data_IF_969117455509
#
_entry.id   IF_969117455509
#
_cell.length_a   1.000
_cell.length_b   1.000
_cell.length_c   1.000
_cell.angle_alpha   90.00
_cell.angle_beta   90.00
_cell.angle_gamma   90.00
#
_symmetry.space_group_name_H-M   'P 1'
#
loop_
_entity.id
_entity.type
_entity.pdbx_description
1 polymer ?
#
# COMPACT_ATOMS: atom_id res chain seq x y z
N UNK A 1 -53.68 2.40 -25.47
CA UNK A 1 -52.92 1.80 -25.49
C UNK A 1 -51.78 2.19 -25.75
N UNK A 2 -50.93 2.31 -24.26
CA UNK A 2 -49.74 2.82 -25.02
C UNK A 2 -48.86 1.47 -24.83
N UNK A 3 -48.28 1.33 -26.22
CA UNK A 3 -47.05 0.24 -26.48
C UNK A 3 -45.63 0.77 -26.30
N UNK A 4 -45.16 0.97 -24.73
CA UNK A 4 -43.84 1.39 -24.94
C UNK A 4 -43.01 0.23 -25.47
N UNK A 5 -41.97 0.34 -26.40
CA UNK A 5 -41.04 -0.14 -27.36
C UNK A 5 -39.79 -0.96 -26.35
N UNK A 6 -40.13 -2.14 -25.85
CA UNK A 6 -38.66 -2.69 -25.03
C UNK A 6 -37.78 -2.45 -25.61
N UNK A 7 -37.50 -2.79 -26.87
CA UNK A 7 -36.18 -2.25 -27.29
C UNK A 7 -35.59 -1.07 -27.24
N UNK A 8 -35.98 -0.23 -27.14
CA UNK A 8 -35.22 1.48 -26.68
C UNK A 8 -34.76 1.24 -25.40
N UNK A 9 -34.97 0.51 -24.48
CA UNK A 9 -35.25 0.72 -22.94
C UNK A 9 -33.32 0.04 -22.97
N UNK A 10 -33.35 -1.03 -23.86
CA UNK A 10 -32.44 -2.15 -23.59
C UNK A 10 -30.87 -1.72 -23.81
N UNK A 11 -31.15 -0.91 -24.96
CA UNK A 11 -29.69 -0.54 -25.80
C UNK A 11 -29.32 0.70 -24.70
N UNK A 12 -30.67 2.02 -24.23
CA UNK A 12 -30.18 2.59 -23.01
C UNK A 12 -29.36 2.35 -21.84
N UNK A 13 -29.41 1.00 -21.32
CA UNK A 13 -29.05 0.31 -20.18
C UNK A 13 -27.64 -0.25 -20.12
N UNK A 14 -27.75 -0.82 -21.48
CA UNK A 14 -25.99 -1.50 -22.17
C UNK A 14 -25.31 -0.37 -22.03
N UNK A 15 -25.52 0.90 -22.69
CA UNK A 15 -25.47 2.37 -22.49
C UNK A 15 -24.54 2.88 -21.90
N UNK A 16 -25.39 2.83 -20.35
CA UNK A 16 -25.51 3.39 -19.02
C UNK A 16 -24.75 2.11 -18.36
N UNK A 17 -24.77 1.21 -18.40
CA UNK A 17 -23.69 -0.08 -17.80
C UNK A 17 -21.85 0.23 -18.11
N UNK A 18 -21.79 0.23 -19.88
CA UNK A 18 -20.58 0.61 -20.58
C UNK A 18 -19.70 1.70 -19.82
N UNK A 19 -20.61 2.75 -19.48
CA UNK A 19 -20.08 4.79 -18.79
C UNK A 19 -19.83 4.10 -17.43
N UNK A 20 -20.46 3.65 -16.88
CA UNK A 20 -20.12 3.07 -15.52
C UNK A 20 -18.90 2.41 -15.01
N UNK A 21 -18.88 1.48 -15.91
CA UNK A 21 -17.38 0.47 -15.94
C UNK A 21 -16.30 1.29 -16.51
N UNK A 22 -15.87 2.21 -16.81
CA UNK A 22 -14.84 2.99 -17.85
C UNK A 22 -14.91 4.05 -16.48
N UNK A 23 -15.10 4.40 -15.38
CA UNK A 23 -15.41 5.54 -14.37
C UNK A 23 -14.61 4.77 -13.19
N UNK A 24 -13.95 3.74 -12.77
CA UNK A 24 -13.69 2.97 -11.89
C UNK A 24 -11.88 2.66 -12.02
N UNK A 25 -11.47 3.62 -12.70
CA UNK A 25 -9.97 3.62 -12.74
C UNK A 25 -9.76 5.34 -11.73
N UNK A 26 -10.30 5.31 -10.93
CA UNK A 26 -9.73 6.26 -9.96
C UNK A 26 -8.08 6.41 -9.91
N UNK A 27 -7.73 7.57 -9.84
CA UNK A 27 -5.52 7.60 -9.58
C UNK A 27 -5.51 6.94 -7.85
N UNK A 28 -5.31 5.71 -7.99
CA UNK A 28 -4.92 5.52 -6.61
C UNK A 28 -4.01 6.75 -5.83
N UNK A 29 -3.59 7.51 -6.43
CA UNK A 29 -2.70 8.40 -5.47
C UNK A 29 -3.45 9.84 -5.74
N UNK A 30 -3.25 10.45 -4.08
CA UNK A 30 -3.60 12.11 -4.71
C UNK A 30 -3.29 12.74 -5.72
N UNK A 31 -4.39 13.72 -6.33
CA UNK A 31 -4.22 14.76 -7.23
C UNK A 31 -3.21 16.09 -6.58
N UNK A 32 -2.04 16.45 -6.58
CA UNK A 32 -1.33 17.40 -6.16
C UNK A 32 -1.76 18.37 -6.84
N UNK A 33 -2.18 18.61 -7.64
CA UNK A 33 -2.29 19.98 -8.57
C UNK A 33 -1.18 20.99 -8.95
N UNK A 34 -1.36 21.51 -9.70
CA UNK A 34 -0.19 22.59 -10.37
C UNK A 34 0.80 23.21 -9.37
N UNK A 35 1.94 22.68 -9.66
CA UNK A 35 3.12 23.01 -8.60
C UNK A 35 2.78 21.87 -7.32
N UNK A 36 3.43 20.52 -7.76
CA UNK A 36 3.48 19.95 -6.24
C UNK A 36 4.87 20.06 -5.44
N UNK A 37 4.20 19.94 -4.24
CA UNK A 37 5.34 20.76 -3.49
C UNK A 37 6.38 18.82 -3.01
N UNK A 38 7.66 19.01 -3.27
CA UNK A 38 8.39 18.26 -2.98
C UNK A 38 9.01 17.79 -1.88
N UNK A 39 8.57 16.56 -1.19
CA UNK A 39 8.72 15.90 0.34
C UNK A 39 9.49 14.73 0.16
N UNK A 40 11.22 14.91 0.38
CA UNK A 40 12.21 13.77 0.14
C UNK A 40 12.00 12.92 1.81
N UNK A 41 11.62 11.70 1.84
CA UNK A 41 11.70 11.17 2.63
C UNK A 41 13.17 9.89 2.95
N UNK A 42 13.30 9.91 3.83
CA UNK A 42 14.44 9.05 4.35
C UNK A 42 14.10 8.05 5.32
N UNK A 43 13.93 6.55 5.09
CA UNK A 43 13.45 5.61 6.16
C UNK A 43 14.43 4.76 6.24
N UNK A 44 14.73 4.70 7.59
CA UNK A 44 16.20 3.42 8.51
C UNK A 44 14.57 2.53 9.30
N UNK A 45 14.67 1.39 8.70
CA UNK A 45 13.61 0.57 9.77
C UNK A 45 14.52 -0.74 9.90
N UNK A 46 14.37 -1.91 11.43
CA UNK A 46 15.09 -2.78 11.51
C UNK A 46 13.67 -3.86 12.00
N UNK A 47 13.82 -4.65 11.75
CA UNK A 47 13.19 -6.21 12.60
C UNK A 47 14.11 -7.11 13.09
N UNK A 48 14.11 -7.51 14.53
CA UNK A 48 15.37 -8.60 14.66
C UNK A 48 14.18 -10.14 14.35
N UNK A 49 15.39 -11.10 14.21
CA UNK A 49 15.07 -12.19 13.93
C UNK A 49 14.38 -13.08 14.94
N UNK A 50 14.60 -12.88 16.23
CA UNK A 50 13.43 -13.39 17.48
C UNK A 50 12.18 -12.87 17.19
N UNK A 51 11.93 -11.68 16.67
CA UNK A 51 10.49 -11.04 16.11
C UNK A 51 9.68 -11.82 15.11
N UNK A 52 10.73 -12.19 13.99
CA UNK A 52 9.78 -12.72 13.46
C UNK A 52 9.65 -13.88 13.45
N UNK A 53 10.12 -14.98 14.03
CA UNK A 53 10.17 -16.58 14.89
C UNK A 53 8.78 -16.45 15.57
N UNK A 54 9.32 -15.16 16.50
CA UNK A 54 7.87 -15.25 17.21
C UNK A 54 6.31 -14.77 16.55
N UNK A 55 6.43 -14.16 15.28
CA UNK A 55 5.28 -13.87 14.30
C UNK A 55 5.04 -15.25 13.83
N UNK A 56 5.94 -16.37 13.28
CA UNK A 56 5.69 -17.08 12.80
C UNK A 56 4.56 -18.16 13.69
N UNK A 57 5.49 -18.24 14.89
CA UNK A 57 4.99 -18.97 15.96
C UNK A 57 3.52 -18.63 16.77
N UNK A 58 3.16 -17.59 16.89
CA UNK A 58 1.98 -16.93 16.72
C UNK A 58 0.59 -17.71 16.42
N UNK A 59 1.17 -17.43 14.47
CA UNK A 59 0.43 -17.84 13.54
C UNK A 59 0.49 -19.76 13.15
N UNK A 60 1.48 -19.81 13.76
CA UNK A 60 1.05 -21.09 13.80
C UNK A 60 1.95 -21.53 12.32
N UNK A 61 3.21 -20.76 11.87
CA UNK A 61 3.83 -21.02 10.11
C UNK A 61 5.23 -21.36 10.67
N UNK A 62 5.40 -21.93 12.46
CA UNK A 62 6.87 -22.08 12.20
C UNK A 62 6.92 -23.45 10.67
N UNK A 63 8.25 -23.55 10.20
CA UNK A 63 9.02 -24.51 9.73
C UNK A 63 8.95 -25.53 10.52
N UNK A 64 8.83 -27.03 10.15
CA UNK A 64 8.17 -27.63 9.01
C UNK A 64 6.76 -27.51 9.49
N UNK A 65 5.89 -26.86 8.69
CA UNK A 65 4.81 -26.43 8.82
C UNK A 65 3.82 -28.57 7.93
N UNK A 66 3.04 -28.51 8.98
CA UNK A 66 2.71 -30.12 8.25
C UNK A 66 0.84 -30.14 8.42
N UNK A 67 0.33 -28.91 8.34
CA UNK A 67 -0.99 -28.44 8.43
C UNK A 67 -1.95 -28.89 7.09
N UNK A 68 -2.85 -29.82 7.28
CA UNK A 68 -3.80 -29.86 5.98
C UNK A 68 -3.30 -30.33 4.44
N UNK A 69 -2.57 -31.19 4.52
CA UNK A 69 -1.85 -31.85 3.60
C UNK A 69 -1.85 -31.38 2.34
N UNK A 70 -1.60 -29.83 2.62
CA UNK A 70 -1.27 -29.03 1.08
C UNK A 70 0.88 -28.41 2.04
N UNK A 71 1.06 -28.41 0.42
CA UNK A 71 2.32 -27.67 0.71
C UNK A 71 2.01 -26.26 0.96
N UNK A 72 3.27 -26.02 1.80
CA UNK A 72 3.19 -24.41 1.99
C UNK A 72 4.52 -23.86 1.93
N UNK A 73 4.90 -22.52 1.90
CA UNK A 73 6.37 -21.74 1.82
C UNK A 73 6.30 -20.71 2.45
N UNK A 74 6.81 -20.11 3.38
CA UNK A 74 6.75 -19.19 3.99
C UNK A 74 8.22 -18.22 3.43
N UNK A 75 7.88 -16.76 2.83
CA UNK A 75 9.25 -16.12 2.32
C UNK A 75 9.01 -14.53 2.92
N UNK A 76 9.72 -14.19 2.89
CA UNK A 76 10.77 -12.86 3.38
C UNK A 76 10.96 -12.68 4.92
N UNK A 77 11.37 -12.02 5.50
CA UNK A 77 10.57 -10.58 5.82
C UNK A 77 10.88 -9.99 4.39
N UNK A 78 9.49 -8.96 3.88
CA UNK A 78 9.62 -7.87 3.05
C UNK A 78 9.42 -6.63 4.03
N UNK A 79 9.64 -5.72 3.32
CA UNK A 79 8.81 -4.48 3.26
C UNK A 79 7.99 -3.71 2.83
N UNK A 80 7.22 -2.80 3.37
CA UNK A 80 5.99 -2.07 2.21
C UNK A 80 6.26 -0.70 3.13
N UNK A 81 6.05 0.58 2.51
CA UNK A 81 6.26 1.85 3.01
C UNK A 81 5.77 3.07 2.08
N UNK A 82 5.52 4.05 3.02
CA UNK A 82 4.86 5.12 2.11
C UNK A 82 4.73 6.30 2.79
N UNK A 83 4.02 7.16 2.06
CA UNK A 83 3.75 8.58 3.12
C UNK A 83 2.26 8.83 2.06
N UNK A 84 1.34 9.25 3.27
CA UNK A 84 0.02 8.95 2.83
C UNK A 84 -0.23 10.67 3.30
N UNK A 85 -1.29 11.18 2.61
CA UNK A 85 -2.41 11.98 3.40
C UNK A 85 -3.48 11.73 4.06
N UNK A 86 -3.43 12.38 5.10
CA UNK A 86 -4.19 12.04 6.44
C UNK A 86 -5.18 12.97 5.84
N UNK A 87 -6.98 12.24 5.54
CA UNK A 87 -8.09 13.20 5.56
C UNK A 87 -9.12 12.79 6.60
N UNK A 88 -9.06 11.15 7.24
CA UNK A 88 -9.38 11.49 8.53
C UNK A 88 -8.81 10.22 8.83
N UNK A 89 -9.25 9.58 10.09
CA UNK A 89 -8.68 8.34 10.74
C UNK A 89 -8.53 7.41 10.40
N UNK A 90 -9.68 6.97 9.49
CA UNK A 90 -9.90 6.06 8.24
C UNK A 90 -9.22 6.57 6.89
N UNK A 91 -9.27 7.19 6.52
CA UNK A 91 -9.21 7.85 5.35
C UNK A 91 -7.65 8.05 4.93
N UNK A 92 -6.57 6.87 4.21
CA UNK A 92 -5.24 7.18 4.18
C UNK A 92 -5.47 7.69 2.43
N UNK A 93 -5.10 8.25 2.02
CA UNK A 93 -5.19 8.62 0.33
C UNK A 93 -3.17 9.09 0.21
N UNK A 94 -2.30 8.00 -0.82
CA UNK A 94 -1.28 7.90 -0.80
C UNK A 94 -0.61 8.52 -1.66
N UNK A 95 0.52 9.18 -1.74
CA UNK A 95 1.27 10.54 -2.36
C UNK A 95 1.93 9.83 -2.89
N UNK A 96 1.66 9.95 -4.57
CA UNK A 96 2.77 9.62 -6.03
C UNK A 96 4.35 9.96 -5.81
N UNK A 97 5.06 8.89 -5.33
CA UNK A 97 6.75 9.19 -5.27
C UNK A 97 7.07 9.55 -7.14
N UNK A 98 8.12 10.21 -6.93
CA UNK A 98 8.62 10.52 -8.05
C UNK A 98 9.39 9.29 -9.24
N UNK A 99 9.41 8.19 -8.31
CA UNK A 99 9.90 6.87 -8.57
C UNK A 99 8.64 5.73 -8.01
N UNK A 100 8.42 5.23 -8.59
CA UNK A 100 7.30 4.61 -8.00
C UNK A 100 8.20 2.50 -7.79
N UNK A 101 9.10 2.68 -8.46
CA UNK A 101 9.58 1.21 -8.64
C UNK A 101 10.52 1.17 -6.69
N UNK A 102 10.94 2.77 -6.65
CA UNK A 102 12.12 2.05 -5.29
C UNK A 102 10.94 2.30 -4.21
N UNK A 103 9.85 2.25 -4.14
CA UNK A 103 8.51 1.86 -2.82
C UNK A 103 9.32 0.08 -2.79
N UNK A 104 9.12 -0.45 -3.77
CA UNK A 104 9.87 -2.26 -3.39
C UNK A 104 11.15 -1.95 -2.36
N UNK A 105 11.11 -2.98 -1.31
CA UNK A 105 11.94 -2.92 -0.77
C UNK A 105 12.30 -4.64 -1.33
N UNK A 106 13.62 -5.01 -1.23
CA UNK A 106 13.93 -6.35 -1.12
C UNK A 106 13.69 -7.02 0.33
N UNK A 107 13.76 -8.73 0.07
CA UNK A 107 13.85 -9.59 1.55
C UNK A 107 14.94 -9.05 2.60
N UNK A 108 14.47 -8.67 3.60
CA UNK A 108 16.15 -8.61 4.48
C UNK A 108 15.37 -8.14 5.71
N UNK A 109 16.05 -7.66 6.92
CA UNK A 109 15.65 -7.52 7.84
C UNK A 109 15.76 -6.13 8.89
N UNK A 110 16.36 -5.15 7.87
CA UNK A 110 16.30 -3.92 7.58
C UNK A 110 15.84 -3.10 6.39
N UNK A 111 15.42 -1.98 6.39
CA UNK A 111 15.63 -1.43 4.96
C UNK A 111 15.62 0.13 5.30
N UNK A 112 16.79 0.33 4.45
CA UNK A 112 17.17 2.15 4.27
C UNK A 112 17.00 2.54 2.68
N UNK A 113 16.18 3.50 2.87
CA UNK A 113 15.61 3.94 1.50
C UNK A 113 15.09 5.46 1.27
N UNK A 114 15.18 5.95 0.74
CA UNK A 114 15.03 7.56 0.25
C UNK A 114 14.48 7.96 -0.83
N UNK A 115 13.70 8.49 -0.57
CA UNK A 115 12.54 9.22 -1.97
C UNK A 115 11.77 10.40 -1.86
N UNK A 116 11.30 10.73 -3.25
CA UNK A 116 10.93 12.18 -2.74
C UNK A 116 9.40 11.64 -3.17
N UNK A 117 8.61 12.30 -2.62
CA UNK A 117 6.92 11.68 -2.98
C UNK A 117 6.38 13.88 -3.25
N UNK A 118 5.55 13.72 -4.18
CA UNK A 118 4.79 15.16 -4.43
C UNK A 118 3.90 14.61 -3.76
N UNK A 119 3.34 16.56 -2.77
CA UNK A 119 2.80 16.21 -1.80
C UNK A 119 1.52 17.87 -2.67
N UNK A 120 0.54 17.83 -2.61
CA UNK A 120 -0.24 19.20 -2.39
C UNK A 120 -0.05 19.98 -1.55
N UNK A 121 0.01 21.39 -2.12
CA UNK A 121 0.14 23.03 -0.73
C UNK A 121 -1.08 22.67 -0.15
N UNK A 122 -0.44 23.49 1.18
CA UNK A 122 -1.46 24.12 2.41
C UNK A 122 -0.85 22.99 3.27
N UNK A 123 -1.84 23.17 4.67
CA UNK A 123 -2.21 22.82 5.72
C UNK A 123 -2.54 21.57 6.05
N UNK A 124 -1.43 19.86 6.20
CA UNK A 124 -1.92 19.13 5.57
C UNK A 124 -1.06 18.47 7.03
N UNK A 125 -2.05 17.24 7.15
CA UNK A 125 -1.20 16.01 7.97
C UNK A 125 -0.34 14.87 7.03
N UNK A 126 -0.18 14.59 7.29
CA UNK A 126 0.81 13.25 6.61
C UNK A 126 1.20 12.20 7.55
N UNK A 127 1.37 10.62 7.17
CA UNK A 127 1.49 9.82 7.73
C UNK A 127 2.47 8.87 6.82
N UNK A 128 3.54 8.81 7.33
CA UNK A 128 4.88 7.88 7.12
C UNK A 128 3.95 6.43 7.79
N UNK A 129 3.87 5.71 6.62
CA UNK A 129 3.63 4.23 7.58
C UNK A 129 4.61 3.02 6.69
N UNK A 130 5.27 2.29 7.57
CA UNK A 130 6.32 1.40 7.29
C UNK A 130 5.93 0.26 7.77
N UNK A 131 5.53 -1.14 7.20
CA UNK A 131 5.47 -2.06 7.52
C UNK A 131 6.28 -3.25 6.71
N UNK A 132 6.55 -4.12 7.90
CA UNK A 132 7.37 -5.63 7.60
C UNK A 132 6.06 -6.75 7.54
N UNK A 133 6.66 -7.38 6.42
CA UNK A 133 5.43 -8.78 6.80
C UNK A 133 5.92 -9.99 6.30
N UNK A 134 5.84 -11.06 6.61
CA UNK A 134 6.07 -12.66 6.04
C UNK A 134 4.74 -12.42 4.46
N UNK A 135 5.52 -13.71 3.98
CA UNK A 135 4.69 -14.05 2.66
C UNK A 135 4.21 -15.66 3.03
N UNK A 136 2.87 -16.13 2.79
CA UNK A 136 2.51 -17.34 3.40
C UNK A 136 2.17 -17.81 1.75
N UNK A 137 2.65 -18.54 1.31
CA UNK A 137 2.36 -19.52 0.19
C UNK A 137 1.62 -20.62 0.01
N UNK A 138 0.45 -20.64 -0.09
CA UNK A 138 -0.14 -22.11 -0.35
C UNK A 138 0.13 -22.72 -2.13
N UNK A 139 1.00 -24.17 -1.32
CA UNK A 139 1.80 -24.65 -2.56
C UNK A 139 0.25 -25.63 -2.85
N UNK A 140 -0.77 -25.91 -3.65
CA UNK A 140 -1.42 -26.56 -4.31
C UNK A 140 -1.63 -26.80 -5.34
N UNK A 141 -2.08 -27.54 -6.10
CA UNK A 141 -2.23 -28.23 -7.80
C UNK A 141 -3.32 -27.09 -8.06
N UNK A 142 -3.59 -25.65 -7.57
CA UNK A 142 -4.35 -24.69 -8.64
C UNK A 142 -2.94 -23.80 -9.41
N UNK A 143 -3.54 -23.59 -10.32
CA UNK A 143 -2.54 -22.67 -11.04
C UNK A 143 -2.77 -21.32 -10.38
N UNK A 144 -1.39 -20.50 -9.71
CA UNK A 144 -1.37 -19.16 -9.09
C UNK A 144 -2.05 -19.40 -7.50
N UNK A 145 -1.28 -20.25 -7.11
CA UNK A 145 -1.67 -19.99 -5.31
C UNK A 145 -1.52 -18.87 -4.65
N UNK A 146 -2.75 -19.30 -3.94
CA UNK A 146 -2.47 -18.18 -2.98
C UNK A 146 -1.25 -17.47 -1.87
N UNK A 147 -1.29 -15.95 -1.84
CA UNK A 147 -0.44 -15.60 -0.85
C UNK A 147 -0.64 -14.65 0.11
N UNK A 148 -0.91 -14.66 1.19
CA UNK A 148 -1.10 -14.42 2.44
C UNK A 148 -0.20 -13.44 3.16
N UNK A 149 -0.29 -12.12 3.08
CA UNK A 149 0.36 -11.39 3.87
C UNK A 149 0.62 -11.69 5.58
N UNK A 150 1.49 -12.15 6.10
CA UNK A 150 1.57 -12.45 7.83
C UNK A 150 2.34 -11.38 8.35
N UNK A 151 1.38 -10.24 8.91
CA UNK A 151 2.73 -8.62 9.22
C UNK A 151 3.24 -9.16 10.51
N UNK A 152 4.71 -8.36 10.53
CA UNK A 152 5.09 -9.19 11.53
C UNK A 152 5.40 -7.48 12.68
N UNK A 153 5.29 -6.43 11.61
CA UNK A 153 5.33 -5.15 12.46
C UNK A 153 5.17 -3.79 11.84
N UNK A 154 4.01 -2.59 12.50
CA UNK A 154 3.84 -1.30 11.47
C UNK A 154 3.88 -0.71 12.40
N UNK A 155 4.81 0.51 11.53
CA UNK A 155 5.27 2.10 12.55
C UNK A 155 4.33 2.69 11.64
N UNK A 156 3.98 3.89 12.34
CA UNK A 156 3.31 4.97 11.75
C UNK A 156 3.97 5.96 11.95
N UNK A 157 4.19 7.57 11.78
CA UNK A 157 4.51 8.52 12.22
C UNK A 157 3.87 9.73 11.50
N UNK A 158 2.81 11.10 12.33
CA UNK A 158 2.92 11.76 11.44
C UNK A 158 3.14 13.53 11.98
N UNK A 159 2.31 13.93 10.78
CA UNK A 159 3.54 15.16 10.30
C UNK A 159 2.34 16.35 10.14
N UNK A 160 2.03 17.39 11.16
CA UNK A 160 1.62 18.51 10.69
C UNK A 160 2.35 19.50 9.90
N UNK A 161 1.73 19.77 8.65
CA UNK A 161 3.14 20.48 7.75
C UNK A 161 2.01 21.53 7.40
N UNK A 162 2.54 23.33 7.10
CA UNK A 162 2.25 23.82 6.48
C UNK A 162 3.09 24.32 4.42
N UNK A 163 2.54 23.59 3.65
CA UNK A 163 3.75 23.46 2.52
C UNK A 163 3.46 24.28 1.46
N UNK A 164 4.64 25.03 1.28
CA UNK A 164 4.49 26.41 0.32
C UNK A 164 4.70 25.94 -1.00
N UNK A 165 4.13 26.62 -2.29
CA UNK A 165 4.35 26.54 -3.81
C UNK A 165 5.56 26.35 -3.88
N UNK A 166 6.28 25.02 -4.79
CA UNK A 166 7.83 25.13 -4.83
C UNK A 166 9.08 24.90 -3.47
N UNK A 167 8.11 24.72 -2.39
CA UNK A 167 9.00 24.09 -1.07
C UNK A 167 9.63 22.75 -1.69
N UNK A 168 10.39 22.56 -0.77
CA UNK A 168 11.39 21.21 -0.52
C UNK A 168 11.43 21.09 1.36
N UNK A 169 11.08 19.76 1.48
CA UNK A 169 11.00 19.17 3.11
C UNK A 169 11.69 18.01 2.58
N UNK A 170 12.55 17.64 4.03
CA UNK A 170 13.45 16.44 4.12
C UNK A 170 12.46 16.00 5.69
N UNK A 171 12.51 14.75 5.41
CA UNK A 171 11.78 13.93 6.73
C UNK A 171 12.68 12.74 6.96
N UNK A 172 13.04 12.74 8.02
CA UNK A 172 13.87 11.56 8.30
C UNK A 172 13.11 10.91 9.45
N UNK A 173 13.32 9.54 9.47
CA UNK A 173 12.45 8.62 10.65
C UNK A 173 13.28 7.39 10.98
N UNK A 174 13.79 6.58 11.81
CA UNK A 174 14.28 5.39 12.18
C UNK A 174 13.56 4.69 13.33
N UNK A 175 13.09 3.41 12.64
CA UNK A 175 12.40 2.79 13.34
C UNK A 175 13.31 1.47 13.75
N UNK A 176 12.90 0.91 15.19
CA UNK A 176 13.61 -0.21 16.02
C UNK A 176 12.68 -1.21 16.80
#
# INVERSE_FOLDING_TARGET
MLTVSLKKGLNLLIWTVSLVLLASCAPMWVETGADPVKVEVGVEAKVTQAKVEHTLEINQLTPPFTGGGLLHEIKGPFWQWGLYLVRSAEDLAPLKPEDPSALESGPGLDLKRRLVFNAPKGKLRLRLLVECYMEHHYIGDLPGGNVDPVPVITWFKDYDLDLSPGQEIQITASFK
#
